data_IF_879552283667
#
_entry.id   IF_879552283667
#
_cell.length_a   1.000
_cell.length_b   1.000
_cell.length_c   1.000
_cell.angle_alpha   90.00
_cell.angle_beta   90.00
_cell.angle_gamma   90.00
#
_symmetry.space_group_name_H-M   'P 1'
#
loop_
_entity.id
_entity.type
_entity.pdbx_description
1 polymer ?
#
# COMPACT_ATOMS: atom_id res chain seq x y z
N UNK A 1 -20.30 -26.09 20.99
CA UNK A 1 -19.92 -24.81 21.96
C UNK A 1 -18.65 -24.75 21.76
N UNK A 2 -17.65 -25.38 21.97
CA UNK A 2 -16.30 -24.88 22.13
C UNK A 2 -15.79 -24.52 20.95
N UNK A 3 -15.64 -25.72 19.73
CA UNK A 3 -15.53 -25.58 18.64
C UNK A 3 -15.62 -24.65 17.95
N UNK A 4 -17.42 -24.49 18.09
CA UNK A 4 -17.66 -23.23 17.30
C UNK A 4 -17.01 -21.64 17.78
N UNK A 5 -16.86 -21.56 18.98
CA UNK A 5 -15.92 -20.53 19.54
C UNK A 5 -14.51 -19.96 18.91
N UNK A 6 -13.71 -21.73 18.88
CA UNK A 6 -12.68 -21.60 18.54
C UNK A 6 -13.06 -20.90 17.48
N UNK A 7 -13.43 -21.28 16.18
CA UNK A 7 -13.58 -21.35 14.53
C UNK A 7 -14.30 -19.84 14.40
N UNK A 8 -14.86 -19.24 15.55
CA UNK A 8 -15.35 -17.54 15.37
C UNK A 8 -14.02 -17.18 15.88
N UNK A 9 -13.29 -16.90 16.93
CA UNK A 9 -12.18 -16.28 17.21
C UNK A 9 -10.85 -16.82 15.68
N UNK A 10 -10.76 -17.61 15.29
CA UNK A 10 -9.96 -17.67 14.37
C UNK A 10 -10.19 -16.78 12.82
N UNK A 11 -11.30 -16.93 12.92
CA UNK A 11 -12.50 -15.60 11.75
C UNK A 11 -11.47 -14.59 11.81
N UNK A 12 -11.97 -14.05 13.42
CA UNK A 12 -11.69 -12.54 13.68
C UNK A 12 -10.31 -12.53 13.70
N UNK A 13 -9.35 -13.64 14.04
CA UNK A 13 -7.93 -13.43 13.78
C UNK A 13 -7.23 -13.11 12.24
N UNK A 14 -7.81 -13.78 11.15
CA UNK A 14 -7.63 -13.74 10.05
C UNK A 14 -8.03 -12.87 9.79
N UNK A 15 -9.34 -11.93 9.93
CA UNK A 15 -9.59 -10.65 9.38
C UNK A 15 -8.95 -9.72 9.70
N UNK A 16 -8.33 -9.64 11.11
CA UNK A 16 -7.53 -8.66 11.72
C UNK A 16 -6.14 -8.63 10.63
N UNK A 17 -5.83 -9.95 10.57
CA UNK A 17 -4.32 -10.05 10.05
C UNK A 17 -4.58 -9.47 8.27
N UNK A 18 -5.58 -9.60 8.00
CA UNK A 18 -5.86 -9.52 6.69
C UNK A 18 -5.62 -7.82 6.14
N UNK A 19 -6.03 -7.15 6.89
CA UNK A 19 -6.26 -5.69 7.29
C UNK A 19 -4.05 -4.77 7.08
N UNK A 20 -3.46 -5.79 7.23
CA UNK A 20 -2.30 -5.55 7.50
C UNK A 20 -1.49 -6.12 5.89
N UNK A 21 -2.19 -6.69 5.05
CA UNK A 21 -1.31 -7.24 3.96
C UNK A 21 -1.88 -6.09 2.62
N UNK A 22 -3.00 -5.47 2.23
CA UNK A 22 -2.54 -4.34 1.52
C UNK A 22 -2.08 -3.11 1.79
N UNK A 23 -1.12 -2.80 2.96
CA UNK A 23 -0.33 -1.50 3.27
C UNK A 23 1.30 -2.08 3.17
N UNK A 24 1.30 -3.56 3.74
CA UNK A 24 2.35 -4.28 3.69
C UNK A 24 2.77 -4.09 1.80
N UNK A 25 1.60 -5.06 0.99
CA UNK A 25 2.08 -5.46 -0.39
C UNK A 25 2.72 -3.65 -0.89
N UNK A 26 1.74 -2.70 -0.74
CA UNK A 26 2.04 -1.54 -1.59
C UNK A 26 3.32 -0.60 -1.24
N UNK A 27 4.02 -0.87 0.56
CA UNK A 27 4.88 -0.26 1.01
C UNK A 27 5.94 -0.78 0.64
N UNK A 28 6.07 -2.29 0.94
CA UNK A 28 7.39 -3.22 0.18
C UNK A 28 7.27 -3.76 -0.97
N UNK A 29 6.10 -3.57 -1.63
CA UNK A 29 6.62 -4.46 -3.05
C UNK A 29 6.27 -3.10 -4.16
N UNK A 30 5.15 -2.28 -3.88
CA UNK A 30 4.99 -1.33 -5.04
C UNK A 30 5.64 -0.38 -5.58
N UNK A 31 5.98 0.40 -3.99
CA UNK A 31 6.77 1.48 -4.03
C UNK A 31 7.90 1.43 -4.53
N UNK A 32 8.72 0.18 -4.29
CA UNK A 32 10.51 0.16 -4.44
C UNK A 32 10.19 0.01 -6.01
N UNK A 33 8.93 -1.05 -6.93
CA UNK A 33 9.21 -1.14 -8.14
C UNK A 33 9.10 0.10 -8.83
N UNK A 34 8.42 0.96 -8.29
CA UNK A 34 7.79 2.70 -9.12
C UNK A 34 9.07 3.31 -8.99
N UNK A 35 9.72 3.09 -8.05
CA UNK A 35 11.22 4.43 -7.98
C UNK A 35 12.11 3.85 -9.03
N UNK A 36 11.71 2.72 -8.94
CA UNK A 36 13.03 1.76 -10.11
C UNK A 36 12.14 1.79 -11.68
N UNK A 37 11.28 1.49 -11.63
CA UNK A 37 10.65 1.65 -13.40
C UNK A 37 10.89 3.12 -13.82
N UNK A 38 10.62 4.32 -13.26
CA UNK A 38 11.46 5.70 -13.56
C UNK A 38 12.88 5.39 -14.22
N UNK A 39 13.74 4.40 -13.64
CA UNK A 39 15.27 4.54 -13.65
C UNK A 39 15.77 3.40 -14.78
N UNK A 40 14.65 2.07 -14.91
CA UNK A 40 15.10 1.04 -15.73
C UNK A 40 16.47 0.29 -15.61
N UNK A 41 16.85 0.80 -14.32
CA UNK A 41 18.15 -0.42 -13.80
C UNK A 41 17.22 -1.55 -13.03
N UNK A 42 18.23 -2.98 -13.29
CA UNK A 42 17.49 -4.03 -12.94
C UNK A 42 17.67 -4.30 -11.23
N UNK A 43 16.45 -4.36 -10.75
CA UNK A 43 16.09 -4.55 -9.64
C UNK A 43 16.73 -5.28 -8.87
N UNK A 44 18.38 -5.48 -8.43
CA UNK A 44 18.58 -6.14 -7.68
C UNK A 44 18.24 -5.86 -5.88
N UNK A 45 18.67 -7.00 -5.60
CA UNK A 45 18.01 -6.96 -3.75
C UNK A 45 18.69 -5.89 -3.14
N UNK A 46 20.00 -5.17 -3.25
CA UNK A 46 20.74 -4.63 -2.56
C UNK A 46 20.53 -2.97 -3.00
N UNK A 47 20.02 -2.95 -4.31
CA UNK A 47 19.45 -1.45 -4.49
C UNK A 47 18.05 -1.37 -3.70
N UNK A 48 16.98 -2.76 -3.89
CA UNK A 48 15.58 -2.46 -3.22
C UNK A 48 16.01 -2.26 -1.65
N UNK A 49 17.08 -2.51 -1.22
CA UNK A 49 17.13 -2.43 0.31
C UNK A 49 17.65 -0.88 0.15
N UNK A 50 18.10 -0.64 -0.17
CA UNK A 50 18.88 1.02 -0.53
C UNK A 50 18.09 1.77 -0.57
N UNK A 51 16.83 1.34 -1.66
CA UNK A 51 16.29 2.72 -1.48
C UNK A 51 14.76 2.45 -0.74
N UNK A 52 14.54 1.17 0.16
CA UNK A 52 14.08 1.33 1.53
C UNK A 52 14.60 2.42 2.77
N UNK A 53 15.85 2.14 2.81
CA UNK A 53 16.24 3.13 3.86
C UNK A 53 16.43 4.41 3.07
N UNK A 54 16.95 4.82 2.23
CA UNK A 54 16.78 6.00 1.64
C UNK A 54 15.37 6.82 2.14
N UNK A 55 14.50 6.21 1.65
CA UNK A 55 13.20 6.45 2.05
C UNK A 55 13.12 6.44 3.52
N UNK A 56 12.84 5.46 4.31
CA UNK A 56 12.32 5.72 5.73
C UNK A 56 13.05 6.50 6.32
N UNK A 57 14.65 6.81 6.20
CA UNK A 57 15.71 7.38 7.43
C UNK A 57 16.13 8.29 6.46
N UNK A 58 16.04 8.64 5.23
CA UNK A 58 16.86 10.25 4.93
C UNK A 58 15.96 11.10 4.29
N UNK A 59 14.95 10.69 3.68
CA UNK A 59 13.48 12.04 3.07
C UNK A 59 12.49 11.55 3.83
N UNK A 60 12.04 11.56 5.22
CA UNK A 60 10.43 11.06 5.38
C UNK A 60 9.51 12.06 4.64
N UNK A 61 9.12 13.19 4.38
CA UNK A 61 8.59 14.19 3.89
C UNK A 61 8.15 13.59 2.72
N UNK A 62 8.85 13.13 1.88
CA UNK A 62 8.23 12.80 0.83
C UNK A 62 6.90 11.04 0.88
N UNK A 63 7.48 10.29 1.75
CA UNK A 63 6.63 9.36 2.09
C UNK A 63 5.68 9.54 2.97
N UNK A 64 5.63 10.82 3.83
CA UNK A 64 4.31 11.38 4.87
C UNK A 64 3.21 11.73 3.41
N UNK A 65 3.92 12.14 2.89
CA UNK A 65 2.94 12.47 1.81
C UNK A 65 2.22 11.76 0.90
N UNK A 66 3.04 10.73 0.35
CA UNK A 66 2.70 9.35 -0.39
C UNK A 66 2.17 8.74 0.29
N UNK A 67 2.67 8.27 1.94
CA UNK A 67 1.44 7.39 2.72
C UNK A 67 0.13 8.10 2.39
N UNK A 68 0.08 9.36 2.74
CA UNK A 68 -1.42 9.92 3.38
C UNK A 68 -2.58 9.43 1.77
N UNK A 69 -2.06 9.76 0.57
CA UNK A 69 -3.07 9.24 -0.54
C UNK A 69 -3.32 7.77 -0.59
N UNK A 70 -2.30 6.90 -0.91
CA UNK A 70 -2.00 5.45 -0.66
C UNK A 70 -2.97 4.87 0.28
N UNK A 71 -2.55 5.15 1.65
CA UNK A 71 -3.48 4.65 2.70
C UNK A 71 -4.59 5.03 2.79
N UNK A 72 -5.71 6.27 2.25
CA UNK A 72 -6.56 7.16 2.16
C UNK A 72 -6.99 6.20 1.27
N UNK A 73 -7.05 6.88 -0.09
CA UNK A 73 -7.74 5.53 -1.09
C UNK A 73 -7.68 3.91 -0.75
N UNK A 74 -6.91 3.69 0.11
CA UNK A 74 -6.86 1.90 0.43
C UNK A 74 -8.01 1.66 1.20
N UNK A 75 -7.85 2.43 2.41
CA UNK A 75 -9.08 2.52 3.67
C UNK A 75 -10.57 2.69 2.99
N UNK A 76 -10.71 3.64 1.74
CA UNK A 76 -12.06 3.69 1.05
C UNK A 76 -12.36 2.14 0.08
N UNK A 77 -11.30 2.21 -0.39
CA UNK A 77 -11.66 0.64 -1.32
C UNK A 77 -11.66 -0.29 0.03
N UNK A 78 -11.15 -0.30 1.35
CA UNK A 78 -11.42 -1.50 1.94
C UNK A 78 -12.92 -1.47 2.54
N UNK A 79 -13.37 0.08 2.73
CA UNK A 79 -14.73 0.16 3.29
C UNK A 79 -15.59 -0.16 2.26
N UNK A 80 -15.67 -0.17 0.72
CA UNK A 80 -16.81 -0.85 0.10
C UNK A 80 -16.62 -2.20 -0.56
N UNK A 81 -15.31 -2.60 -0.34
CA UNK A 81 -15.31 -3.74 -0.54
C UNK A 81 -15.61 -4.87 0.90
N UNK A 82 -16.07 -4.15 2.20
CA UNK A 82 -16.07 -5.01 3.45
C UNK A 82 -16.95 -5.77 3.53
N UNK A 83 -18.06 -5.86 2.86
CA UNK A 83 -19.19 -6.99 2.53
C UNK A 83 -18.84 -7.96 1.40
N UNK A 84 -18.16 -7.62 0.91
CA UNK A 84 -17.35 -8.86 -0.67
C UNK A 84 -16.88 -9.91 0.25
N UNK A 85 -16.52 -10.51 -1.11
CA UNK A 85 -15.49 -11.99 -0.56
C UNK A 85 -14.27 -11.39 -0.45
N UNK A 86 -13.54 -12.45 0.17
CA UNK A 86 -11.87 -12.25 0.63
C UNK A 86 -11.35 -11.29 -0.06
N UNK A 87 -11.45 -12.03 -1.96
CA UNK A 87 -10.63 -11.47 -2.84
C UNK A 87 -11.03 -10.01 -2.94
N UNK A 88 -11.99 -10.36 -2.82
CA UNK A 88 -12.34 -8.48 -3.77
C UNK A 88 -12.17 -7.38 -2.55
N UNK A 89 -12.14 -8.00 -0.99
CA UNK A 89 -11.71 -7.17 0.47
C UNK A 89 -9.90 -6.71 -0.05
N UNK A 90 -9.33 -7.56 -1.32
CA UNK A 90 -7.68 -7.57 -1.23
C UNK A 90 -7.68 -6.41 -2.41
N UNK A 91 -8.29 -6.62 -3.69
CA UNK A 91 -8.26 -6.90 -5.07
C UNK A 91 -8.66 -5.17 -5.02
N UNK A 92 -9.91 -4.74 -4.51
CA UNK A 92 -10.33 -2.97 -4.60
C UNK A 92 -8.95 -2.37 -3.42
N UNK A 93 -9.04 -2.37 -2.43
CA UNK A 93 -7.91 -1.80 -2.09
C UNK A 93 -6.76 -1.43 -1.99
N UNK A 94 -6.50 -2.10 -3.24
CA UNK A 94 -4.53 -2.65 -4.20
C UNK A 94 -5.02 -1.28 -5.13
N UNK A 95 -6.17 -1.55 -5.89
CA UNK A 95 -6.40 -0.78 -7.03
C UNK A 95 -6.73 0.49 -6.78
N UNK A 96 -7.11 0.83 -5.58
CA UNK A 96 -7.93 2.39 -5.28
C UNK A 96 -6.67 3.06 -4.92
N UNK A 97 -5.55 2.10 -4.32
CA UNK A 97 -4.38 2.33 -3.75
C UNK A 97 -3.55 3.10 -4.78
N UNK A 98 -3.69 1.84 -6.06
CA UNK A 98 -2.85 2.44 -7.11
C UNK A 98 -3.46 3.90 -7.88
N UNK A 99 -4.82 4.09 -8.04
CA UNK A 99 -5.43 5.34 -8.25
C UNK A 99 -4.69 6.54 -7.38
N UNK A 100 -5.16 6.58 -5.96
CA UNK A 100 -4.64 7.52 -5.01
C UNK A 100 -3.24 7.71 -5.25
N UNK A 101 -2.08 7.06 -5.84
CA UNK A 101 -0.53 7.48 -6.49
C UNK A 101 -0.79 8.39 -7.92
N UNK A 102 -1.62 8.11 -8.61
CA UNK A 102 -1.66 8.93 -9.70
C UNK A 102 -2.03 10.25 -9.16
N UNK A 103 -3.45 9.92 -8.28
CA UNK A 103 -3.60 11.10 -7.93
C UNK A 103 -2.57 12.25 -7.03
N UNK A 104 -1.77 11.48 -6.61
CA UNK A 104 -0.88 12.49 -5.59
C UNK A 104 0.54 12.78 -6.88
N UNK A 105 0.65 11.83 -7.70
CA UNK A 105 1.72 12.31 -9.14
C UNK A 105 1.21 13.52 -9.22
N UNK A 106 0.11 13.56 -9.65
CA UNK A 106 -0.70 14.73 -10.44
C UNK A 106 -0.82 16.07 -8.93
N UNK A 107 -1.11 15.69 -8.17
CA UNK A 107 -0.56 16.59 -7.34
C UNK A 107 0.45 17.18 -6.88
N UNK A 108 1.55 16.19 -6.75
CA UNK A 108 3.09 16.99 -6.98
C UNK A 108 3.30 17.78 -7.76
N UNK A 109 3.14 17.55 -9.21
CA UNK A 109 3.45 18.36 -10.49
C UNK A 109 2.70 19.60 -10.00
N UNK A 110 1.32 19.38 -9.49
CA UNK A 110 0.83 21.12 -9.25
C UNK A 110 1.13 21.86 -8.26
N UNK A 111 1.81 20.94 -7.16
CA UNK A 111 2.62 22.11 -5.90
C UNK A 111 3.71 22.22 -6.18
N UNK A 112 4.52 21.05 -7.02
CA UNK A 112 6.00 21.73 -7.19
C UNK A 112 6.36 21.56 -8.87
N UNK A 113 5.54 22.28 -10.01
CA UNK A 113 6.07 22.09 -11.24
C UNK A 113 7.58 21.95 -11.43
N UNK A 114 7.84 21.45 -12.22
CA UNK A 114 9.49 21.05 -13.07
C UNK A 114 9.12 22.88 -13.36
N UNK A 115 10.51 22.69 -13.32
CA UNK A 115 11.20 24.20 -13.75
C UNK A 115 12.06 23.36 -15.16
#
# INVERSE_FOLDING_TARGET
MEKETKMLNCKDVIEKIWWAIPPIFIVFVFFPLLHYWGAFECISFESYVRTLKFLVIDEPAPIFFHSYFIFGFMCVGYYVSRQKGLMLRIVIPIILAIFGMFIEIVAMFVIYPPH
#
